data_IF_384056919151
#
_entry.id   IF_384056919151
#
_cell.length_a   1.000
_cell.length_b   1.000
_cell.length_c   1.000
_cell.angle_alpha   90.00
_cell.angle_beta   90.00
_cell.angle_gamma   90.00
#
_symmetry.space_group_name_H-M   'P 1'
#
loop_
_entity.id
_entity.type
_entity.pdbx_description
1 polymer ?
#
# COMPACT_ATOMS: atom_id res chain seq x y z
N UNK A 1 12.80 15.59 54.15
CA UNK A 1 14.53 15.70 54.01
C UNK A 1 15.36 14.05 53.40
N UNK A 2 15.88 15.12 52.62
CA UNK A 2 17.01 15.51 52.63
C UNK A 2 18.51 13.90 52.32
N UNK A 3 19.09 13.73 51.34
CA UNK A 3 19.94 14.78 50.80
C UNK A 3 20.77 14.00 49.47
N UNK A 4 20.39 14.46 48.06
CA UNK A 4 21.87 15.11 47.67
C UNK A 4 23.08 14.62 48.54
N UNK A 5 24.30 14.83 47.45
CA UNK A 5 25.34 14.65 47.25
C UNK A 5 26.52 13.21 46.95
N UNK A 6 26.74 13.05 46.08
CA UNK A 6 27.96 13.87 45.63
C UNK A 6 28.72 13.00 44.12
N UNK A 7 28.43 13.60 43.06
CA UNK A 7 29.84 14.30 42.39
C UNK A 7 30.94 13.27 42.76
N UNK A 8 31.56 12.90 40.95
CA UNK A 8 32.66 13.58 40.41
C UNK A 8 33.71 12.93 40.96
N UNK A 9 34.33 12.66 39.28
CA UNK A 9 35.78 12.54 39.10
C UNK A 9 36.41 11.12 38.92
N UNK A 10 36.88 10.92 37.71
CA UNK A 10 38.00 11.57 37.27
C UNK A 10 38.53 10.75 35.82
N UNK A 11 38.74 11.50 34.94
CA UNK A 11 40.03 11.64 33.63
C UNK A 11 40.52 10.25 33.40
N UNK A 12 40.19 9.83 32.03
CA UNK A 12 41.84 10.37 31.27
C UNK A 12 42.61 9.57 30.67
N UNK A 13 43.16 9.66 29.68
CA UNK A 13 44.31 8.93 29.37
C UNK A 13 43.99 7.78 28.28
N UNK A 14 44.23 7.79 26.74
CA UNK A 14 44.89 8.63 26.20
C UNK A 14 45.42 8.18 24.90
N UNK A 15 45.70 8.82 23.78
CA UNK A 15 45.91 8.50 22.42
C UNK A 15 46.18 7.29 22.10
N UNK A 16 46.41 7.35 20.43
CA UNK A 16 46.68 6.83 19.16
C UNK A 16 46.06 6.07 18.65
N UNK A 17 45.88 6.25 17.58
CA UNK A 17 46.53 6.43 16.25
C UNK A 17 46.87 5.07 15.65
N UNK A 18 46.21 4.62 14.94
CA UNK A 18 46.65 4.29 13.76
C UNK A 18 45.45 4.51 12.42
N UNK A 19 46.28 5.06 11.29
CA UNK A 19 45.92 4.91 9.96
C UNK A 19 46.58 3.93 9.42
N UNK A 20 45.31 3.58 8.95
CA UNK A 20 45.52 2.83 7.34
C UNK A 20 45.02 2.94 6.55
N UNK A 21 44.96 3.23 5.46
CA UNK A 21 44.75 3.17 4.06
C UNK A 21 44.58 2.48 3.48
N UNK A 22 43.09 2.19 2.70
CA UNK A 22 43.77 1.53 1.24
C UNK A 22 42.26 0.47 1.54
N UNK A 23 41.71 0.23 0.94
CA UNK A 23 41.23 -0.52 -0.08
C UNK A 23 39.89 -0.39 -1.14
N UNK A 24 39.55 0.65 -1.85
CA UNK A 24 38.46 0.54 -2.99
C UNK A 24 38.35 -0.92 -3.58
N UNK A 25 37.77 -1.70 -3.22
CA UNK A 25 37.30 -2.50 -4.99
C UNK A 25 36.32 -1.54 -5.73
N UNK A 26 36.36 -1.49 -6.66
CA UNK A 26 35.87 -0.78 -7.07
C UNK A 26 34.84 -1.76 -8.22
N UNK A 27 33.70 -1.57 -8.22
CA UNK A 27 32.59 -1.78 -8.74
C UNK A 27 32.65 -2.87 -9.85
N UNK A 28 31.82 -3.38 -10.49
CA UNK A 28 31.78 -3.60 -11.60
C UNK A 28 30.08 -4.61 -11.22
N UNK A 29 28.68 -3.08 -11.53
CA UNK A 29 27.47 -3.45 -11.82
C UNK A 29 27.38 -2.32 -12.52
N UNK A 30 27.74 -2.36 -13.65
CA UNK A 30 26.77 -1.62 -14.99
C UNK A 30 25.46 -2.66 -14.99
N UNK A 31 24.38 -2.05 -14.68
CA UNK A 31 23.22 -2.15 -14.90
C UNK A 31 22.57 -0.95 -15.34
N UNK A 32 22.96 -0.87 -16.49
CA UNK A 32 21.91 -0.11 -17.50
C UNK A 32 20.99 -1.70 -18.00
N UNK A 33 19.98 -1.49 -16.88
CA UNK A 33 18.55 -1.75 -17.57
C UNK A 33 17.37 -2.09 -16.75
N UNK A 34 17.21 -0.83 -15.81
CA UNK A 34 16.37 -0.31 -15.41
C UNK A 34 15.64 1.12 -15.56
N UNK A 35 15.52 1.73 -17.02
CA UNK A 35 14.89 2.40 -17.56
C UNK A 35 13.52 2.08 -16.94
N UNK A 36 12.86 2.93 -16.79
CA UNK A 36 11.30 3.38 -17.12
C UNK A 36 10.27 1.94 -16.63
N UNK A 37 10.31 1.25 -15.14
CA UNK A 37 9.62 1.25 -14.34
C UNK A 37 8.81 2.92 -14.13
N UNK A 38 8.12 3.60 -14.52
CA UNK A 38 7.49 4.40 -14.11
C UNK A 38 6.40 3.78 -12.82
N UNK A 39 6.51 4.17 -12.09
CA UNK A 39 5.83 4.27 -11.26
C UNK A 39 4.44 5.00 -11.45
N UNK A 40 3.17 3.67 -11.82
CA UNK A 40 2.11 4.01 -11.88
C UNK A 40 1.11 4.64 -10.96
N UNK A 41 1.63 6.02 -10.92
CA UNK A 41 0.87 6.48 -9.83
C UNK A 41 -0.61 6.98 -10.43
N UNK A 42 -1.91 6.68 -9.11
CA UNK A 42 -3.01 6.57 -9.64
C UNK A 42 -3.22 8.25 -9.26
N UNK A 43 -3.98 9.11 -10.57
CA UNK A 43 -4.49 10.40 -9.61
C UNK A 43 -6.22 10.54 -9.59
N UNK A 44 -6.48 9.90 -8.50
CA UNK A 44 -7.43 10.20 -7.86
C UNK A 44 -7.54 11.20 -7.00
N UNK A 45 -8.84 12.44 -6.93
CA UNK A 45 -8.60 13.31 -6.39
C UNK A 45 -8.61 12.93 -5.07
N UNK A 46 -8.28 13.72 -4.24
CA UNK A 46 -8.18 13.46 -2.79
C UNK A 46 -9.64 13.38 -1.96
N UNK A 47 -10.38 14.10 -2.40
CA UNK A 47 -12.09 13.19 -2.34
C UNK A 47 -12.43 12.12 -3.32
N UNK A 48 -11.75 11.80 -3.32
CA UNK A 48 -12.62 9.93 -4.44
C UNK A 48 -11.47 9.18 -3.79
N UNK A 49 -10.37 9.71 -3.22
CA UNK A 49 -9.54 8.85 -2.23
C UNK A 49 -9.99 8.20 -0.43
N UNK A 50 -10.41 9.54 -0.78
CA UNK A 50 -11.22 9.34 1.09
C UNK A 50 -12.67 8.88 1.02
N UNK A 51 -13.28 9.04 -0.16
CA UNK A 51 -14.55 8.08 -0.22
C UNK A 51 -13.85 6.72 -0.35
N UNK A 52 -13.42 6.22 -1.12
CA UNK A 52 -12.92 4.83 -1.38
C UNK A 52 -12.41 4.46 0.48
N UNK A 53 -11.60 5.17 1.24
CA UNK A 53 -11.24 4.64 2.37
C UNK A 53 -12.56 4.65 3.31
N UNK A 54 -12.89 5.31 3.16
CA UNK A 54 -14.64 5.26 4.05
C UNK A 54 -15.44 4.38 3.74
N UNK A 55 -15.34 3.72 2.67
CA UNK A 55 -15.95 2.44 2.38
C UNK A 55 -15.38 1.20 2.84
N UNK A 56 -13.51 1.38 2.86
CA UNK A 56 -12.86 0.46 2.73
C UNK A 56 -13.56 -0.35 4.35
N UNK A 57 -13.23 1.25 5.19
CA UNK A 57 -12.98 1.08 6.81
C UNK A 57 -14.53 -0.26 7.26
N UNK A 58 -15.57 0.49 6.36
CA UNK A 58 -16.83 0.11 6.30
C UNK A 58 -16.80 -1.42 6.01
N UNK A 59 -16.20 -2.16 5.25
CA UNK A 59 -15.96 -3.25 4.79
C UNK A 59 -14.85 -3.95 5.51
N UNK A 60 -14.02 -3.41 5.89
CA UNK A 60 -13.29 -3.80 7.54
C UNK A 60 -13.97 -4.12 8.41
N UNK A 61 -14.85 -3.30 9.23
CA UNK A 61 -15.61 -3.96 10.14
C UNK A 61 -16.99 -5.01 9.99
N UNK A 62 -17.23 -4.74 9.18
CA UNK A 62 -18.59 -5.93 8.57
C UNK A 62 -17.34 -7.00 8.67
N UNK A 63 -16.01 -7.31 7.89
CA UNK A 63 -15.65 -8.33 7.94
C UNK A 63 -15.30 -8.93 9.47
N UNK A 64 -14.98 -7.88 10.22
CA UNK A 64 -14.41 -8.30 11.49
C UNK A 64 -15.88 -8.61 12.55
N UNK A 65 -16.83 -8.67 11.78
CA UNK A 65 -18.17 -8.71 12.26
C UNK A 65 -18.53 -10.28 11.95
N UNK A 66 -18.11 -10.46 10.93
CA UNK A 66 -18.41 -11.93 10.27
C UNK A 66 -17.26 -12.40 11.18
N UNK A 67 -16.12 -12.31 11.32
CA UNK A 67 -15.49 -13.33 12.04
C UNK A 67 -16.07 -13.38 13.91
N UNK A 68 -16.72 -12.22 14.32
CA UNK A 68 -17.75 -12.61 15.38
C UNK A 68 -17.93 -13.33 15.47
N UNK A 69 -19.66 -13.38 14.37
CA UNK A 69 -20.35 -14.46 13.78
C UNK A 69 -20.05 -16.21 14.18
N UNK A 70 -18.61 -16.33 13.55
CA UNK A 70 -18.07 -17.35 13.11
C UNK A 70 -17.84 -17.86 14.65
N UNK A 71 -17.12 -16.89 15.53
CA UNK A 71 -16.58 -17.37 16.72
C UNK A 71 -17.44 -17.65 17.91
N UNK A 72 -18.78 -17.48 17.17
CA UNK A 72 -20.15 -17.44 18.18
C UNK A 72 -21.11 -18.77 17.88
N UNK A 73 -20.61 -19.30 16.81
CA UNK A 73 -21.26 -20.54 15.85
C UNK A 73 -22.73 -19.83 15.69
N UNK A 74 -22.48 -18.65 15.34
CA UNK A 74 -23.90 -18.21 14.40
C UNK A 74 -24.19 -18.93 13.17
N UNK A 75 -26.04 -19.23 13.19
CA UNK A 75 -26.38 -19.75 12.47
C UNK A 75 -25.67 -19.52 10.55
N UNK A 76 -25.37 -20.39 9.66
CA UNK A 76 -24.33 -20.45 8.76
C UNK A 76 -25.40 -19.33 7.72
N UNK A 77 -26.46 -19.68 7.82
CA UNK A 77 -26.99 -18.70 6.36
C UNK A 77 -26.46 -17.53 6.70
N UNK A 78 -27.31 -16.80 8.08
CA UNK A 78 -27.02 -15.59 8.27
C UNK A 78 -25.22 -14.86 7.90
N UNK A 79 -24.49 -16.08 8.32
CA UNK A 79 -22.99 -15.83 8.21
C UNK A 79 -22.64 -15.56 6.86
N UNK A 80 -23.42 -16.37 5.98
CA UNK A 80 -23.43 -16.37 3.98
C UNK A 80 -23.92 -14.86 3.50
N UNK A 81 -25.13 -14.50 4.14
CA UNK A 81 -25.51 -13.47 4.17
C UNK A 81 -24.75 -12.59 4.07
N UNK A 82 -23.87 -12.23 5.13
CA UNK A 82 -22.95 -10.69 5.69
C UNK A 82 -22.27 -10.80 4.89
N UNK A 83 -21.27 -12.25 4.29
CA UNK A 83 -20.18 -12.45 3.40
C UNK A 83 -20.62 -12.09 1.98
N UNK A 84 -21.84 -12.29 1.63
CA UNK A 84 -22.56 -11.63 0.35
C UNK A 84 -22.47 -10.11 -0.03
N UNK A 85 -23.02 -9.18 1.46
CA UNK A 85 -23.30 -8.01 1.70
C UNK A 85 -21.74 -7.43 1.49
N UNK A 86 -20.95 -8.19 1.81
CA UNK A 86 -19.39 -7.26 2.12
C UNK A 86 -19.01 -7.45 0.19
N UNK A 87 -18.98 -8.86 -0.36
CA UNK A 87 -18.95 -9.01 -1.22
C UNK A 87 -19.44 -8.11 -2.32
N UNK A 88 -20.49 -7.62 -2.23
CA UNK A 88 -21.22 -6.32 -3.17
C UNK A 88 -20.55 -5.28 -2.81
N UNK A 89 -20.40 -4.56 -1.49
CA UNK A 89 -20.00 -3.80 -0.89
C UNK A 89 -18.13 -3.45 -1.57
N UNK A 90 -17.57 -4.43 -1.79
CA UNK A 90 -16.46 -4.21 -2.54
C UNK A 90 -16.30 -4.32 -4.06
N UNK A 91 -17.61 -4.76 -4.84
CA UNK A 91 -17.61 -4.75 -6.52
C UNK A 91 -18.29 -2.94 -5.95
N UNK A 92 -18.60 -2.66 -5.21
CA UNK A 92 -19.22 -1.44 -5.20
C UNK A 92 -17.77 -0.10 -5.41
N UNK A 93 -17.18 -0.72 -4.49
CA UNK A 93 -15.34 -0.02 -4.17
C UNK A 93 -14.81 -0.12 -5.47
N UNK A 94 -14.79 -1.48 -6.38
CA UNK A 94 -14.57 -1.28 -7.52
C UNK A 94 -14.89 -1.15 -8.56
N UNK A 95 -15.88 -0.66 -8.78
CA UNK A 95 -16.46 0.02 -9.58
C UNK A 95 -15.70 1.81 -9.92
N UNK A 96 -15.82 1.87 -8.70
CA UNK A 96 -15.99 3.22 -8.39
C UNK A 96 -14.13 3.73 -8.88
N UNK A 97 -13.60 2.73 -8.58
CA UNK A 97 -12.12 3.05 -8.79
C UNK A 97 -11.98 2.67 -10.37
N UNK A 98 -12.50 1.91 -10.82
CA UNK A 98 -12.34 1.63 -11.99
C UNK A 98 -13.00 2.67 -12.99
N UNK A 99 -14.33 3.52 -13.00
CA UNK A 99 -14.31 4.49 -12.86
C UNK A 99 -13.49 5.87 -13.13
N UNK A 100 -12.69 5.88 -11.89
CA UNK A 100 -12.01 7.06 -11.69
C UNK A 100 -10.60 6.17 -12.62
N UNK A 101 -10.39 5.18 -12.88
CA UNK A 101 -9.18 4.91 -13.69
C UNK A 101 -9.45 5.26 -15.19
N UNK A 102 -10.52 4.78 -15.60
CA UNK A 102 -10.86 4.79 -16.82
C UNK A 102 -10.97 6.38 -17.20
N UNK A 103 -11.38 7.47 -16.19
CA UNK A 103 -11.98 8.58 -16.65
C UNK A 103 -10.22 9.46 -16.81
N UNK A 104 -9.50 8.70 -16.04
CA UNK A 104 -8.15 9.89 -16.13
C UNK A 104 -7.04 8.64 -16.94
N UNK A 105 -6.13 7.69 -16.16
CA UNK A 105 -5.00 7.13 -16.70
C UNK A 105 -5.47 6.46 -17.66
N UNK A 106 -6.84 5.83 -18.30
CA UNK A 106 -6.62 5.45 -19.49
C UNK A 106 -6.77 6.28 -20.67
N UNK A 107 -7.83 7.49 -20.75
CA UNK A 107 -8.14 8.61 -21.72
C UNK A 107 -6.58 8.93 -21.60
N UNK A 108 -5.63 9.63 -20.90
CA UNK A 108 -4.52 10.18 -20.78
C UNK A 108 -3.77 9.25 -21.62
N UNK A 109 -3.39 7.82 -21.64
CA UNK A 109 -2.52 6.73 -22.06
C UNK A 109 -3.06 6.81 -23.18
N UNK A 110 -4.23 6.81 -24.02
CA UNK A 110 -4.79 6.71 -25.22
C UNK A 110 -4.57 8.01 -26.08
N UNK A 111 -4.82 9.51 -25.28
CA UNK A 111 -4.74 10.71 -25.93
C UNK A 111 -2.84 10.80 -25.97
N UNK A 112 -1.72 9.97 -25.46
CA UNK A 112 -0.57 9.85 -25.40
C UNK A 112 0.11 9.02 -26.98
N UNK A 113 -1.18 8.12 -27.08
CA UNK A 113 -0.61 7.23 -28.33
C UNK A 113 -0.53 5.87 -28.23
N UNK A 114 -0.55 5.06 -26.61
CA UNK A 114 -0.48 4.29 -25.79
C UNK A 114 -1.83 3.66 -25.91
N UNK A 115 -2.06 2.56 -26.81
CA UNK A 115 -2.95 1.91 -27.30
C UNK A 115 -3.19 0.29 -26.26
N UNK A 116 -2.48 0.08 -25.93
CA UNK A 116 -1.88 -1.13 -24.89
C UNK A 116 -2.24 -1.16 -24.23
N UNK A 117 -3.46 0.34 -23.26
CA UNK A 117 -3.71 0.53 -21.89
C UNK A 117 -5.33 -0.06 -22.32
N UNK A 118 -5.24 -0.25 -23.33
CA UNK A 118 -7.10 -0.95 -23.59
C UNK A 118 -6.70 -2.29 -23.46
N UNK A 119 -6.31 -3.01 -24.16
CA UNK A 119 -6.19 -4.71 -23.30
C UNK A 119 -5.96 -5.12 -21.90
N UNK A 120 -4.52 -4.02 -21.15
CA UNK A 120 -4.38 -3.98 -19.98
C UNK A 120 -5.94 -3.75 -19.50
N UNK A 121 -6.70 -2.96 -19.42
CA UNK A 121 -8.07 -2.65 -18.94
C UNK A 121 -8.78 -4.17 -19.13
N UNK A 122 -9.53 -4.10 -20.12
CA UNK A 122 -9.92 -5.81 -20.66
C UNK A 122 -9.42 -6.76 -19.57
N UNK A 123 -8.51 -7.02 -19.20
CA UNK A 123 -7.95 -7.75 -18.23
C UNK A 123 -8.03 -7.48 -16.80
N UNK A 124 -8.46 -6.19 -16.72
CA UNK A 124 -8.63 -6.11 -15.16
C UNK A 124 -10.48 -6.11 -14.85
N UNK A 125 -10.94 -5.53 -16.26
CA UNK A 125 -12.44 -5.87 -16.00
C UNK A 125 -12.90 -7.40 -15.85
N UNK A 126 -12.17 -8.16 -16.76
CA UNK A 126 -12.82 -9.60 -16.71
C UNK A 126 -12.44 -10.20 -15.75
N UNK A 127 -11.23 -9.52 -14.44
CA UNK A 127 -10.72 -10.20 -12.87
C UNK A 127 -11.72 -9.58 -12.25
N UNK A 128 -12.76 -8.58 -12.06
CA UNK A 128 -13.50 -8.07 -11.65
C UNK A 128 -14.82 -8.66 -11.60
N UNK A 129 -15.20 -8.85 -12.68
CA UNK A 129 -16.46 -9.49 -13.68
C UNK A 129 -16.49 -10.99 -12.97
N UNK A 130 -15.70 -11.71 -12.20
CA UNK A 130 -15.74 -13.17 -12.21
C UNK A 130 -16.80 -13.14 -10.82
#
# INVERSE_FOLDING_TARGET
>A
MVNEQELSKLSNHGAAGHQDQAAKPEACCSHEAAEHAHARHSHHSDAVKSNLISRLNRVEGQIRGIKGMIEKDTYCDDVLNQIAAVQSALNSVGKLLLEGHMKSCVVERIQAGETEVVDELLLTVQKLMK
#
